data_IF_518501770190
#
_entry.id   IF_518501770190
#
_cell.length_a   1.000
_cell.length_b   1.000
_cell.length_c   1.000
_cell.angle_alpha   90.00
_cell.angle_beta   90.00
_cell.angle_gamma   90.00
#
_symmetry.space_group_name_H-M   'P 1'
#
loop_
_entity.id
_entity.type
_entity.pdbx_description
1 polymer ?
#
# COMPACT_ATOMS: atom_id res chain seq x y z
N UNK A 1 -18.63 -54.12 -91.10
CA UNK A 1 -18.70 -53.21 -91.08
C UNK A 1 -18.52 -52.41 -89.48
N UNK A 2 -17.78 -52.27 -89.00
CA UNK A 2 -17.80 -51.66 -87.64
C UNK A 2 -16.85 -50.83 -87.56
N UNK A 3 -17.32 -49.20 -87.55
CA UNK A 3 -16.02 -48.45 -86.75
C UNK A 3 -16.10 -48.37 -85.59
N UNK A 4 -14.73 -48.40 -85.18
CA UNK A 4 -13.93 -48.55 -83.47
C UNK A 4 -14.24 -46.99 -83.10
N UNK A 5 -14.54 -47.04 -82.28
CA UNK A 5 -14.94 -45.80 -81.12
C UNK A 5 -14.13 -45.38 -80.16
N UNK A 6 -13.55 -43.59 -80.92
CA UNK A 6 -12.15 -43.18 -80.66
C UNK A 6 -12.27 -42.73 -79.13
N UNK A 7 -11.86 -43.20 -78.07
CA UNK A 7 -11.54 -42.71 -76.56
C UNK A 7 -11.17 -41.61 -76.23
N UNK A 8 -11.80 -40.48 -75.71
CA UNK A 8 -11.45 -39.27 -75.35
C UNK A 8 -10.46 -39.28 -74.21
N UNK A 9 -9.46 -38.93 -74.25
CA UNK A 9 -8.48 -38.71 -73.17
C UNK A 9 -8.85 -37.20 -72.31
N UNK A 10 -8.84 -37.54 -71.20
CA UNK A 10 -9.44 -36.69 -70.10
C UNK A 10 -7.75 -35.77 -69.32
N UNK A 11 -7.82 -34.79 -69.40
CA UNK A 11 -6.86 -34.07 -69.12
C UNK A 11 -6.46 -34.14 -67.48
N UNK A 12 -5.47 -34.25 -66.38
CA UNK A 12 -4.91 -34.46 -65.65
C UNK A 12 -5.55 -32.98 -64.89
N UNK A 13 -6.39 -33.56 -63.60
CA UNK A 13 -6.74 -32.16 -62.69
C UNK A 13 -5.76 -31.39 -62.02
N UNK A 14 -4.85 -30.31 -61.98
CA UNK A 14 -3.45 -30.11 -61.02
C UNK A 14 -4.68 -29.80 -60.01
N UNK A 15 -4.42 -30.58 -59.01
CA UNK A 15 -4.97 -29.78 -57.28
C UNK A 15 -3.99 -28.34 -56.81
N UNK A 16 -4.60 -27.41 -57.17
CA UNK A 16 -3.83 -25.75 -56.44
C UNK A 16 -3.91 -26.40 -55.09
N UNK A 17 -3.12 -26.83 -54.23
CA UNK A 17 -2.87 -26.56 -52.50
C UNK A 17 -2.83 -25.25 -52.80
N UNK A 18 -4.17 -24.67 -52.14
CA UNK A 18 -3.93 -23.25 -51.26
C UNK A 18 -3.28 -23.47 -49.99
N UNK A 19 -2.22 -22.72 -49.87
CA UNK A 19 -1.55 -22.62 -48.60
C UNK A 19 -2.14 -21.73 -47.78
N UNK A 20 -2.98 -22.47 -46.81
CA UNK A 20 -3.20 -20.80 -45.69
C UNK A 20 -2.46 -20.83 -44.79
N UNK A 21 -2.03 -19.69 -45.23
CA UNK A 21 -1.68 -18.72 -43.78
C UNK A 21 -2.09 -18.37 -43.00
N UNK A 22 -1.56 -19.07 -41.51
CA UNK A 22 -2.57 -19.10 -40.18
C UNK A 22 -1.93 -17.67 -40.17
N UNK A 23 -2.02 -17.02 -39.99
CA UNK A 23 -1.88 -15.56 -39.07
C UNK A 23 -2.14 -15.77 -37.82
N UNK A 24 -1.26 -16.08 -36.65
CA UNK A 24 -0.78 -16.54 -35.25
C UNK A 24 -1.44 -15.00 -34.30
N UNK A 25 -2.12 -14.15 -34.26
CA UNK A 25 -2.73 -13.05 -34.02
C UNK A 25 -2.02 -13.68 -32.33
N UNK A 26 -0.56 -13.17 -32.39
CA UNK A 26 -0.34 -13.41 -30.92
C UNK A 26 -1.38 -11.84 -29.73
N UNK A 27 -1.97 -12.40 -29.07
CA UNK A 27 -2.53 -11.80 -27.89
C UNK A 27 -1.78 -11.43 -26.88
N UNK A 28 -0.54 -10.41 -26.90
CA UNK A 28 0.21 -9.60 -26.11
C UNK A 28 -1.03 -9.32 -24.47
N UNK A 29 -1.63 -9.75 -23.98
CA UNK A 29 -2.30 -9.49 -22.69
C UNK A 29 -1.09 -9.01 -21.85
N UNK A 30 -1.68 -7.32 -22.31
CA UNK A 30 -0.81 -6.70 -21.31
C UNK A 30 -1.63 -6.78 -19.91
N UNK A 31 -0.61 -7.48 -19.30
CA UNK A 31 -0.67 -7.63 -17.84
C UNK A 31 -0.57 -5.93 -17.48
N UNK A 32 -1.90 -5.60 -16.99
CA UNK A 32 -1.87 -4.09 -16.36
C UNK A 32 -1.93 -4.59 -15.27
N UNK A 33 -0.82 -4.92 -14.16
CA UNK A 33 -0.29 -4.72 -13.43
C UNK A 33 -0.57 -4.08 -12.48
N UNK A 34 -1.58 -3.65 -11.04
CA UNK A 34 -2.13 -2.71 -10.47
C UNK A 34 -0.68 -2.17 -10.34
N UNK A 35 -0.30 -0.79 -10.26
CA UNK A 35 1.01 -0.19 -10.00
C UNK A 35 0.49 0.22 -8.76
N UNK A 36 1.33 0.11 -7.28
CA UNK A 36 1.62 0.71 -6.34
C UNK A 36 1.41 2.22 -6.54
N UNK A 37 0.31 2.78 -5.85
CA UNK A 37 0.57 4.42 -5.47
C UNK A 37 2.11 4.63 -5.57
N UNK A 38 2.64 6.07 -6.14
CA UNK A 38 3.53 6.36 -5.92
C UNK A 38 3.50 8.27 -5.51
N UNK A 39 3.90 8.36 -4.34
CA UNK A 39 4.03 9.24 -3.33
C UNK A 39 4.44 10.61 -4.48
N UNK A 40 4.39 10.32 -5.52
CA UNK A 40 4.64 11.93 -6.51
C UNK A 40 3.27 12.07 -7.09
N UNK A 41 2.78 11.12 -7.28
CA UNK A 41 1.23 11.30 -7.72
C UNK A 41 0.10 12.62 -6.91
N UNK A 42 0.72 12.99 -5.43
CA UNK A 42 -0.04 13.52 -4.37
C UNK A 42 0.53 15.00 -4.59
N UNK A 43 1.60 15.54 -5.43
CA UNK A 43 2.70 16.51 -4.92
C UNK A 43 1.76 17.74 -5.07
N UNK A 44 1.29 17.77 -6.10
CA UNK A 44 0.09 19.01 -6.16
C UNK A 44 -0.98 19.25 -5.00
N UNK A 45 -1.39 17.71 -4.18
CA UNK A 45 -2.70 17.78 -3.74
C UNK A 45 -2.34 18.90 -2.01
N UNK A 46 -3.52 18.95 -1.92
CA UNK A 46 -3.68 20.55 -0.94
C UNK A 46 -4.75 19.91 0.61
N UNK A 47 -4.76 20.44 1.71
CA UNK A 47 -3.52 20.90 2.46
C UNK A 47 -2.12 20.49 2.13
N UNK A 48 -0.57 21.29 1.99
CA UNK A 48 0.50 20.92 2.12
C UNK A 48 0.57 19.79 3.60
N UNK A 49 1.12 18.65 3.64
CA UNK A 49 1.69 18.03 4.87
C UNK A 49 2.87 18.51 5.01
N UNK A 50 2.97 19.21 6.71
CA UNK A 50 4.19 19.21 7.30
C UNK A 50 3.87 18.65 8.56
N UNK A 51 4.84 17.29 8.94
CA UNK A 51 4.79 16.33 10.40
C UNK A 51 4.71 17.42 11.53
N UNK A 52 5.60 18.42 11.37
CA UNK A 52 5.60 18.93 12.74
C UNK A 52 4.57 20.07 12.74
N UNK A 53 3.95 20.76 11.90
CA UNK A 53 2.53 21.24 11.65
C UNK A 53 1.72 20.67 12.28
N UNK A 54 1.32 19.33 11.74
CA UNK A 54 0.21 18.39 12.39
C UNK A 54 0.31 18.12 13.65
N UNK A 55 1.33 16.95 13.70
CA UNK A 55 1.71 16.50 14.78
C UNK A 55 2.65 16.92 15.91
N UNK A 56 1.65 18.05 15.99
CA UNK A 56 1.99 19.50 17.35
C UNK A 56 1.16 19.51 18.06
N UNK A 57 1.28 19.49 19.41
CA UNK A 57 -0.18 19.26 20.51
C UNK A 57 -0.53 18.02 20.58
N UNK A 58 -2.09 17.41 20.76
CA UNK A 58 -2.78 16.71 21.68
C UNK A 58 -3.50 16.11 20.38
N UNK A 59 -3.18 14.69 19.85
CA UNK A 59 -3.99 14.34 18.34
C UNK A 59 -4.87 13.32 19.42
N UNK A 60 -6.01 12.89 18.74
CA UNK A 60 -7.14 12.21 19.13
C UNK A 60 -6.96 10.89 17.82
N UNK A 61 -7.21 9.61 18.25
CA UNK A 61 -7.24 8.94 17.04
C UNK A 61 -7.93 7.44 17.31
N UNK A 62 -8.76 6.95 16.31
CA UNK A 62 -9.38 6.48 15.93
C UNK A 62 -9.87 4.92 15.00
N UNK A 63 -9.43 3.68 15.43
CA UNK A 63 -8.45 2.74 14.56
C UNK A 63 -9.46 1.33 14.22
N UNK A 64 -9.59 0.46 13.09
CA UNK A 64 -9.82 -0.67 13.52
C UNK A 64 -8.16 -1.32 12.41
N UNK A 65 -8.26 -2.83 13.13
CA UNK A 65 -7.50 -3.79 12.33
C UNK A 65 -8.63 -4.47 11.79
N UNK A 66 -8.03 -4.97 10.42
CA UNK A 66 -9.10 -5.75 9.54
C UNK A 66 -7.94 -6.49 9.00
N UNK A 67 -8.61 -7.82 9.11
CA UNK A 67 -7.58 -9.52 8.60
C UNK A 67 -7.40 -9.40 7.03
N UNK A 68 -6.99 -10.25 6.64
CA UNK A 68 -6.97 -10.34 5.20
C UNK A 68 -8.30 -10.02 4.23
N UNK A 69 -9.41 -10.65 4.86
CA UNK A 69 -10.65 -11.06 4.68
C UNK A 69 -11.32 -10.18 4.51
N UNK A 70 -11.01 -8.50 5.12
CA UNK A 70 -11.48 -7.33 5.55
C UNK A 70 -12.30 -7.46 6.63
N UNK A 71 -12.51 -8.58 7.50
CA UNK A 71 -13.55 -8.31 8.84
C UNK A 71 -12.59 -7.87 9.74
N UNK A 72 -13.31 -7.12 9.94
CA UNK A 72 -12.84 -6.09 11.77
C UNK A 72 -12.43 -7.43 12.79
N UNK A 73 -11.21 -7.21 13.10
CA UNK A 73 -10.63 -8.04 14.42
C UNK A 73 -10.44 -7.10 15.59
N UNK A 74 -10.12 -6.20 15.94
CA UNK A 74 -9.55 -5.31 16.60
C UNK A 74 -10.26 -4.07 16.87
N UNK A 75 -10.64 -3.38 17.53
CA UNK A 75 -10.92 -1.69 17.58
C UNK A 75 -10.10 -0.92 18.54
N UNK A 76 -9.15 0.16 18.58
CA UNK A 76 -8.94 1.05 19.08
C UNK A 76 -8.94 2.53 18.92
N UNK A 77 -8.73 3.06 20.46
CA UNK A 77 -8.62 4.54 20.25
C UNK A 77 -7.16 4.90 20.96
N UNK A 78 -6.10 5.77 20.66
CA UNK A 78 -5.06 6.27 20.90
C UNK A 78 -4.98 7.94 21.05
N UNK A 79 -4.47 8.09 22.38
CA UNK A 79 -4.03 9.45 22.42
C UNK A 79 -2.86 9.69 21.83
N UNK A 80 -2.70 10.56 21.12
CA UNK A 80 -0.70 11.23 21.09
C UNK A 80 -0.77 12.25 21.53
N UNK A 81 0.55 12.46 22.16
CA UNK A 81 1.00 13.58 22.79
C UNK A 81 2.42 14.33 22.00
N UNK A 82 1.98 15.03 21.47
CA UNK A 82 3.06 15.54 19.91
C UNK A 82 3.84 16.56 20.82
N UNK A 83 5.10 16.54 20.31
CA UNK A 83 6.33 18.04 20.82
C UNK A 83 7.73 17.91 19.73
N UNK A 84 7.84 19.06 19.17
CA UNK A 84 9.11 18.93 18.40
C UNK A 84 9.41 20.27 18.79
N UNK A 85 11.22 20.21 18.81
CA UNK A 85 12.01 20.50 18.75
C UNK A 85 13.06 21.10 18.21
N UNK A 86 13.04 21.93 17.00
CA UNK A 86 13.95 21.80 15.43
C UNK A 86 13.23 20.42 14.85
N UNK A 87 14.27 20.12 14.13
CA UNK A 87 13.87 18.93 13.57
C UNK A 87 13.46 17.43 14.24
N UNK A 88 13.26 17.70 15.46
CA UNK A 88 13.22 16.34 16.23
C UNK A 88 11.56 16.35 16.80
N UNK A 89 11.12 15.46 16.37
CA UNK A 89 9.87 15.04 16.79
C UNK A 89 9.74 14.00 18.45
N UNK A 90 8.69 14.34 19.01
CA UNK A 90 8.46 13.24 20.26
C UNK A 90 7.24 12.79 20.20
N UNK A 91 6.40 11.57 19.50
CA UNK A 91 4.85 11.47 19.88
C UNK A 91 4.98 10.33 20.35
N UNK A 92 3.99 10.48 21.86
CA UNK A 92 3.65 9.62 22.32
C UNK A 92 2.53 9.08 22.81
N UNK A 93 2.18 7.84 22.19
CA UNK A 93 1.31 7.12 21.77
C UNK A 93 0.62 6.55 22.97
N UNK A 94 -0.54 6.57 24.09
CA UNK A 94 -1.66 5.93 24.60
C UNK A 94 -2.79 5.31 24.14
N UNK A 95 -2.85 3.86 23.31
CA UNK A 95 -3.57 3.01 22.65
C UNK A 95 -4.17 2.58 23.79
N UNK A 96 -5.75 2.33 23.40
CA UNK A 96 -6.90 1.46 24.44
C UNK A 96 -7.53 0.76 23.07
N UNK A 97 -7.46 -0.62 23.36
CA UNK A 97 -7.85 -1.42 22.61
C UNK A 97 -9.33 -1.92 22.75
N UNK A 98 -10.53 -2.70 22.11
CA UNK A 98 -11.61 -3.07 22.47
C UNK A 98 -11.85 -4.03 23.75
N UNK A 99 -10.83 -4.91 23.70
CA UNK A 99 -10.49 -5.48 24.92
C UNK A 99 -9.98 -5.44 26.05
N UNK A 100 -10.09 -4.09 26.42
CA UNK A 100 -9.51 -3.24 27.46
C UNK A 100 -8.17 -3.42 27.90
N UNK A 101 -7.54 -3.64 26.32
CA UNK A 101 -5.76 -3.59 27.40
C UNK A 101 -5.30 -2.48 26.62
N UNK A 102 -4.09 -1.96 27.62
CA UNK A 102 -3.62 -0.70 26.64
C UNK A 102 -2.23 -1.03 26.53
N UNK A 103 -1.44 -0.08 25.48
CA UNK A 103 -0.29 0.01 24.91
C UNK A 103 0.14 1.61 25.20
N UNK A 104 1.26 1.65 25.37
CA UNK A 104 2.06 2.98 24.48
C UNK A 104 3.31 2.66 23.61
N UNK A 105 3.57 3.67 23.50
CA UNK A 105 4.38 3.48 22.30
C UNK A 105 5.17 5.01 22.00
N UNK A 106 6.40 5.33 22.05
CA UNK A 106 6.54 6.29 21.35
C UNK A 106 8.01 6.65 20.44
N UNK A 107 7.16 7.34 19.47
CA UNK A 107 7.95 7.99 18.01
C UNK A 107 9.28 8.68 18.43
N UNK A 108 9.95 8.79 18.20
CA UNK A 108 11.30 9.60 18.02
C UNK A 108 11.36 9.98 16.24
N UNK A 109 10.85 10.97 16.18
CA UNK A 109 10.66 11.04 14.51
C UNK A 109 11.77 12.42 14.29
N UNK A 110 12.88 12.10 13.03
CA UNK A 110 13.53 13.74 12.77
C UNK A 110 13.10 13.67 11.17
N UNK A 111 13.16 14.96 10.71
CA UNK A 111 12.59 15.68 9.86
C UNK A 111 13.61 15.90 8.82
N UNK A 112 13.95 15.41 7.76
CA UNK A 112 15.26 15.55 7.02
C UNK A 112 14.41 16.47 5.54
N UNK A 113 15.72 16.76 4.94
CA UNK A 113 15.82 17.60 3.76
C UNK A 113 14.20 17.04 2.65
N UNK A 114 14.17 17.77 1.87
CA UNK A 114 12.83 17.69 0.71
C UNK A 114 11.59 16.27 1.44
N UNK A 115 10.65 16.75 2.49
CA UNK A 115 9.97 16.17 2.63
C UNK A 115 10.17 14.87 3.48
N UNK A 116 11.45 14.60 3.43
CA UNK A 116 12.08 12.97 4.36
C UNK A 116 12.05 12.91 5.54
N UNK A 117 11.41 12.03 6.09
CA UNK A 117 11.80 11.28 7.79
C UNK A 117 12.10 10.22 8.12
N UNK A 118 12.52 9.94 9.18
CA UNK A 118 12.94 9.12 9.54
C UNK A 118 12.71 8.74 10.97
N UNK A 119 12.25 7.58 11.53
CA UNK A 119 11.44 7.44 12.89
C UNK A 119 12.06 6.25 13.53
N UNK A 120 11.86 6.15 14.53
CA UNK A 120 12.45 4.86 15.47
C UNK A 120 11.69 4.65 17.06
N UNK A 121 10.74 3.77 17.04
CA UNK A 121 10.30 3.18 18.23
C UNK A 121 10.30 1.78 19.10
N UNK A 122 10.02 1.86 20.36
CA UNK A 122 10.49 0.47 20.86
C UNK A 122 10.16 -0.71 20.60
N UNK A 123 9.17 -0.92 19.58
CA UNK A 123 8.93 -1.94 19.01
C UNK A 123 9.16 -1.87 17.48
N UNK A 124 9.70 -1.39 16.80
CA UNK A 124 10.37 -1.15 15.66
C UNK A 124 11.55 -1.51 15.01
N UNK A 125 11.85 -2.10 14.62
CA UNK A 125 13.19 -3.09 13.71
C UNK A 125 13.64 -2.18 13.04
N UNK A 126 14.95 -1.65 13.66
CA UNK A 126 15.84 -0.60 12.65
C UNK A 126 15.13 0.50 12.99
N UNK A 127 15.17 1.47 11.51
CA UNK A 127 14.54 2.53 11.37
C UNK A 127 13.61 2.89 10.62
N UNK A 128 12.16 3.38 11.04
CA UNK A 128 11.14 3.58 9.66
C UNK A 128 11.45 4.70 9.28
N UNK A 129 10.64 4.83 7.82
CA UNK A 129 11.36 6.27 6.91
C UNK A 129 10.04 6.81 5.77
N UNK A 130 10.05 7.56 6.20
CA UNK A 130 8.88 8.47 5.43
C UNK A 130 9.12 9.45 4.48
N UNK A 131 8.30 9.85 3.42
CA UNK A 131 8.38 10.67 2.58
C UNK A 131 6.33 11.46 2.11
N UNK A 132 6.98 13.00 2.28
CA UNK A 132 5.87 13.81 2.42
C UNK A 132 5.65 14.27 0.72
N UNK A 133 4.77 14.15 0.27
CA UNK A 133 4.33 15.36 -0.68
C UNK A 133 2.60 15.64 -0.87
N UNK A 134 2.65 17.07 -1.40
CA UNK A 134 1.41 17.27 -1.30
C UNK A 134 0.74 17.17 0.36
N UNK A 135 -0.06 16.58 0.36
CA UNK A 135 -1.02 16.69 1.29
C UNK A 135 -1.08 14.93 2.53
N UNK A 136 0.20 14.38 1.72
CA UNK A 136 0.43 13.05 1.57
C UNK A 136 1.66 12.06 2.27
N UNK A 137 1.81 11.59 3.40
CA UNK A 137 2.83 10.87 3.55
C UNK A 137 2.67 9.29 3.37
N UNK A 138 3.45 8.81 2.79
CA UNK A 138 4.11 7.13 2.78
C UNK A 138 5.11 7.39 4.11
N UNK A 139 4.49 6.26 4.90
CA UNK A 139 5.57 5.68 5.68
C UNK A 139 5.73 4.45 6.52
N UNK A 140 6.54 3.57 6.08
CA UNK A 140 7.44 2.20 6.02
C UNK A 140 8.00 1.69 7.31
N UNK A 141 7.98 0.51 7.89
CA UNK A 141 8.86 -0.13 8.81
C UNK A 141 8.42 -1.36 9.24
N UNK A 142 9.23 -2.18 9.98
CA UNK A 142 9.12 -3.66 10.19
C UNK A 142 8.54 -3.43 11.88
N UNK A 143 7.25 -3.68 12.45
CA UNK A 143 7.33 -4.03 13.47
C UNK A 143 8.00 -5.09 14.39
N UNK A 144 8.16 -5.59 15.55
CA UNK A 144 8.62 -6.54 16.10
C UNK A 144 6.89 -6.95 17.05
N UNK A 145 5.91 -7.60 16.69
CA UNK A 145 4.56 -7.77 17.21
C UNK A 145 4.93 -8.94 17.79
N UNK A 146 3.99 -9.04 19.58
CA UNK A 146 3.85 -10.38 19.78
C UNK A 146 2.96 -11.43 20.07
N UNK A 147 2.85 -12.28 19.46
CA UNK A 147 1.75 -13.10 18.65
C UNK A 147 2.13 -14.40 19.40
N UNK A 148 1.15 -14.68 20.40
CA UNK A 148 0.72 -16.19 20.88
C UNK A 148 2.46 -16.74 21.67
N UNK A 149 2.97 -15.55 22.18
CA UNK A 149 4.13 -15.85 22.73
C UNK A 149 5.70 -16.34 22.00
N UNK A 150 5.44 -15.39 20.62
CA UNK A 150 6.48 -15.40 19.55
C UNK A 150 6.52 -13.88 19.25
N UNK A 151 7.86 -13.59 19.08
CA UNK A 151 8.07 -11.94 18.52
C UNK A 151 7.76 -12.67 17.07
N UNK A 152 7.09 -11.83 16.61
CA UNK A 152 6.65 -11.76 14.55
C UNK A 152 7.55 -10.36 14.22
N UNK A 153 8.06 -10.56 13.12
CA UNK A 153 8.38 -9.50 12.19
C UNK A 153 7.26 -8.92 11.54
N UNK A 154 6.85 -7.85 11.20
CA UNK A 154 5.47 -7.71 10.06
C UNK A 154 6.04 -6.21 9.46
N UNK A 155 5.97 -6.06 7.94
CA UNK A 155 6.21 -4.99 7.30
C UNK A 155 4.76 -4.19 7.50
N UNK A 156 4.91 -2.95 7.77
CA UNK A 156 3.87 -2.34 7.78
C UNK A 156 4.33 -0.86 6.46
N UNK A 157 3.31 -0.64 5.72
CA UNK A 157 3.29 0.62 4.31
C UNK A 157 2.01 1.62 4.94
N UNK A 158 2.29 2.38 5.48
CA UNK A 158 1.21 3.57 5.82
C UNK A 158 1.42 4.73 4.93
N UNK A 159 0.19 4.49 4.52
CA UNK A 159 -0.21 5.95 3.56
C UNK A 159 -1.43 6.78 4.44
N UNK A 160 -1.13 8.19 4.73
CA UNK A 160 -1.61 9.12 5.45
C UNK A 160 -2.07 10.32 4.66
N UNK A 161 -2.69 10.81 4.81
CA UNK A 161 -4.16 12.02 4.16
C UNK A 161 -4.75 13.14 4.66
N UNK A 162 -3.69 14.11 4.76
CA UNK A 162 -4.19 15.66 5.44
C UNK A 162 -5.93 15.91 4.68
N UNK A 163 -6.67 15.92 5.38
CA UNK A 163 -8.00 15.99 4.79
C UNK A 163 -8.45 17.53 4.53
N UNK A 164 -7.65 17.86 5.98
CA UNK A 164 -8.16 19.60 6.26
C UNK A 164 -7.05 19.71 7.52
N UNK A 165 -7.06 21.07 8.11
CA UNK A 165 -5.63 21.48 9.44
C UNK A 165 -6.06 20.36 10.58
N UNK A 166 -7.37 19.47 10.67
CA UNK A 166 -7.16 19.42 11.76
C UNK A 166 -7.30 17.62 11.69
N UNK A 167 -7.72 16.97 10.32
CA UNK A 167 -8.55 15.59 10.33
C UNK A 167 -7.41 15.23 9.23
N UNK A 168 -6.72 13.72 9.73
CA UNK A 168 -5.82 12.86 8.98
C UNK A 168 -6.53 12.06 8.77
N UNK A 169 -6.81 11.32 7.37
CA UNK A 169 -6.93 8.88 7.73
C UNK A 169 -5.13 8.70 7.20
N UNK A 170 -5.57 7.83 7.98
CA UNK A 170 -4.25 6.43 7.88
C UNK A 170 -5.10 5.27 7.03
N UNK A 171 -4.22 4.98 6.38
CA UNK A 171 -4.67 3.12 5.90
C UNK A 171 -2.79 2.37 5.90
N UNK A 172 -2.83 1.71 6.55
CA UNK A 172 -1.37 0.72 6.93
C UNK A 172 -2.23 0.01 6.31
N UNK A 173 -1.19 -1.13 5.16
CA UNK A 173 -1.15 -2.36 4.78
C UNK A 173 0.14 -3.28 5.70
N UNK A 174 -0.67 -4.15 6.37
CA UNK A 174 0.30 -5.40 7.35
C UNK A 174 1.22 -6.20 6.10
N UNK A 175 2.40 -6.91 5.92
CA UNK A 175 2.51 -7.99 5.03
C UNK A 175 3.94 -8.73 5.91
N UNK A 176 3.75 -9.99 5.77
CA UNK A 176 4.89 -10.58 5.87
C UNK A 176 5.43 -11.49 4.93
N UNK A 177 6.67 -11.70 4.41
CA UNK A 177 7.08 -12.65 3.00
C UNK A 177 6.66 -11.93 2.13
N UNK A 178 5.98 -10.73 1.96
CA UNK A 178 5.30 -10.13 0.52
C UNK A 178 3.95 -10.81 0.58
N UNK A 179 3.64 -11.37 1.94
CA UNK A 179 2.13 -11.68 1.90
C UNK A 179 0.65 -10.62 2.92
N UNK A 180 0.28 -9.98 2.27
CA UNK A 180 -1.04 -9.34 3.10
C UNK A 180 -1.44 -10.28 4.11
N UNK A 181 -1.47 -9.44 5.40
CA UNK A 181 -1.94 -10.22 6.63
C UNK A 181 -2.94 -9.48 6.65
N UNK A 182 -3.27 -8.17 7.17
CA UNK A 182 -4.63 -7.24 7.16
C UNK A 182 -4.29 -6.15 7.06
N UNK A 183 -5.18 -5.00 7.33
CA UNK A 183 -4.70 -3.64 7.38
C UNK A 183 -5.30 -2.88 7.96
N UNK A 184 -4.59 -1.81 8.57
CA UNK A 184 -5.24 -0.83 10.28
C UNK A 184 -6.11 0.43 9.00
N UNK A 185 -6.94 0.81 9.12
CA UNK A 185 -7.47 2.00 8.97
C UNK A 185 -7.62 2.75 10.47
N UNK A 186 -7.12 4.28 10.17
CA UNK A 186 -6.63 5.06 10.98
C UNK A 186 -7.79 6.70 10.70
N UNK A 187 -8.52 7.15 11.76
CA UNK A 187 -8.59 8.65 11.54
C UNK A 187 -7.99 9.51 12.75
N UNK A 188 -7.05 10.69 12.38
CA UNK A 188 -6.59 11.17 13.50
C UNK A 188 -7.43 12.76 13.34
N UNK A 189 -7.49 13.35 14.76
CA UNK A 189 -8.37 14.59 14.63
C UNK A 189 -7.04 15.28 15.40
N UNK A 190 -6.98 16.43 15.65
CA UNK A 190 -5.82 17.35 16.39
C UNK A 190 -7.11 18.15 17.11
N UNK A 191 -6.56 18.60 18.21
CA UNK A 191 -7.15 19.01 19.07
C UNK A 191 -7.32 20.38 19.26
#
# INVERSE_FOLDING_TARGET
MTHPTAAAVRPPRRRFLRAGTSVAAASVLALAGCAAPDIQDYASERPALDLRSYFNGTIDGYGIFTDRGGKVVRRFTVVIQCRWSGDQGVLDEDFTYSDGTKENRVWRITRLADGRYTGTAGDIVGQARGVARGNTLNWSYTMALPVDGRVIEVQFDDWMYLMDDTVMLNKAEMSKFGIRLGEVTLAFRKR
#
